data_IF_998009613131
#
_entry.id   IF_998009613131
#
_cell.length_a   1.000
_cell.length_b   1.000
_cell.length_c   1.000
_cell.angle_alpha   90.00
_cell.angle_beta   90.00
_cell.angle_gamma   90.00
#
_symmetry.space_group_name_H-M   'P 1'
#
loop_
_entity.id
_entity.type
_entity.pdbx_description
1 polymer ?
#
# COMPACT_ATOMS: atom_id res chain seq x y z
N UNK A 1 -7.02 -27.69 -35.33
CA UNK A 1 -6.51 -25.91 -35.48
C UNK A 1 -6.90 -25.34 -34.52
N UNK A 2 -5.96 -24.92 -33.43
CA UNK A 2 -7.06 -24.39 -31.89
C UNK A 2 -6.55 -23.00 -32.06
N UNK A 3 -7.56 -22.19 -31.94
CA UNK A 3 -7.63 -20.87 -32.06
C UNK A 3 -6.44 -20.09 -31.03
N UNK A 4 -5.71 -19.81 -31.81
CA UNK A 4 -4.53 -18.57 -31.21
C UNK A 4 -5.36 -17.09 -30.81
N UNK A 5 -5.72 -17.03 -30.58
CA UNK A 5 -6.25 -15.57 -30.34
C UNK A 5 -5.17 -15.04 -29.40
N UNK A 6 -4.32 -13.76 -30.48
CA UNK A 6 -3.52 -13.36 -29.67
C UNK A 6 -3.45 -12.69 -28.27
N UNK A 7 -2.89 -13.54 -27.56
CA UNK A 7 -2.41 -13.17 -26.23
C UNK A 7 -2.20 -11.61 -26.09
N UNK A 8 -3.18 -10.92 -25.49
CA UNK A 8 -2.81 -9.19 -25.07
C UNK A 8 -1.68 -9.05 -24.34
N UNK A 9 -0.59 -8.83 -24.90
CA UNK A 9 1.07 -9.00 -24.13
C UNK A 9 0.56 -8.20 -23.33
N UNK A 10 -0.09 -7.23 -22.82
CA UNK A 10 -0.15 -6.36 -21.46
C UNK A 10 -1.99 -6.79 -20.64
N UNK A 11 -2.64 -7.83 -21.55
CA UNK A 11 -3.54 -8.58 -20.78
C UNK A 11 -3.09 -10.19 -19.75
N UNK A 12 -1.87 -10.61 -20.46
CA UNK A 12 -1.12 -11.34 -19.77
C UNK A 12 -1.97 -12.79 -20.14
N UNK A 13 -1.34 -13.88 -20.75
CA UNK A 13 -1.88 -15.02 -20.84
C UNK A 13 -1.55 -15.80 -19.65
N UNK A 14 -0.99 -15.53 -18.26
CA UNK A 14 -0.44 -16.42 -17.09
C UNK A 14 -0.15 -15.53 -16.06
N UNK A 15 -0.54 -15.56 -14.91
CA UNK A 15 -0.24 -14.93 -13.69
C UNK A 15 1.20 -15.00 -13.31
N UNK A 16 1.45 -13.61 -13.21
CA UNK A 16 2.86 -13.93 -12.57
C UNK A 16 2.19 -14.13 -10.58
N UNK A 17 3.49 -14.94 -9.79
CA UNK A 17 2.99 -15.17 -8.86
C UNK A 17 2.79 -13.82 -8.09
N UNK A 18 1.65 -13.98 -7.30
CA UNK A 18 1.70 -12.94 -6.24
C UNK A 18 1.34 -11.61 -6.53
N UNK A 19 1.08 -11.14 -7.67
CA UNK A 19 0.83 -9.90 -7.98
C UNK A 19 -0.29 -10.43 -9.20
N UNK A 20 -1.84 -10.19 -7.81
CA UNK A 20 -3.01 -10.58 -8.80
C UNK A 20 -3.47 -9.18 -9.61
N UNK A 21 -3.35 -8.02 -8.67
CA UNK A 21 -3.85 -6.95 -9.30
C UNK A 21 -3.54 -6.86 -11.22
N UNK A 22 -2.63 -7.62 -11.95
CA UNK A 22 -2.74 -7.62 -13.67
C UNK A 22 -4.09 -8.14 -14.00
N UNK A 23 -4.00 -7.85 -15.32
CA UNK A 23 -5.01 -7.98 -15.94
C UNK A 23 -5.46 -9.70 -16.44
N UNK A 24 -6.51 -10.27 -16.10
CA UNK A 24 -6.55 -11.65 -16.15
C UNK A 24 -7.77 -11.45 -18.25
N UNK A 25 -7.83 -12.53 -18.98
CA UNK A 25 -8.40 -12.64 -19.78
C UNK A 25 -9.76 -12.43 -19.13
N UNK A 26 -10.13 -12.24 -18.26
CA UNK A 26 -11.90 -11.76 -17.97
C UNK A 26 -12.00 -10.38 -17.58
N UNK A 27 -10.88 -9.97 -17.40
CA UNK A 27 -11.43 -7.97 -17.69
C UNK A 27 -10.73 -7.57 -18.88
N UNK A 28 -10.49 -8.58 -20.56
CA UNK A 28 -10.69 -8.30 -21.33
C UNK A 28 -11.97 -7.38 -21.81
N UNK A 29 -12.24 -5.98 -22.31
CA UNK A 29 -13.93 -5.32 -22.07
C UNK A 29 -14.02 -5.75 -24.30
N UNK A 30 -13.33 -6.35 -24.60
CA UNK A 30 -14.22 -7.02 -25.98
C UNK A 30 -13.59 -5.59 -26.76
N UNK A 31 -12.42 -5.02 -26.54
CA UNK A 31 -11.96 -3.65 -27.55
C UNK A 31 -10.64 -3.48 -27.13
N UNK A 32 -10.32 -2.74 -28.71
CA UNK A 32 -8.82 -2.65 -28.51
C UNK A 32 -8.18 -1.28 -28.09
N UNK A 33 -7.85 -1.38 -26.98
CA UNK A 33 -7.20 -0.17 -26.21
C UNK A 33 -5.68 0.00 -26.36
N UNK A 34 -5.74 1.35 -26.57
CA UNK A 34 -4.70 2.44 -27.15
C UNK A 34 -3.91 2.88 -25.89
N UNK A 35 -2.52 2.30 -26.24
CA UNK A 35 -1.78 2.41 -25.02
C UNK A 35 -0.43 3.28 -25.13
N UNK A 36 0.02 4.05 -24.32
CA UNK A 36 1.36 4.80 -24.83
C UNK A 36 2.17 4.81 -23.78
N UNK A 37 3.69 4.38 -23.61
CA UNK A 37 4.40 4.40 -22.66
C UNK A 37 5.08 5.75 -22.01
N UNK A 38 4.69 5.80 -20.98
CA UNK A 38 4.83 7.30 -20.21
C UNK A 38 6.33 7.44 -19.26
N UNK A 39 7.35 8.59 -19.57
CA UNK A 39 8.32 9.04 -18.90
C UNK A 39 8.39 10.20 -18.15
N UNK A 40 8.20 10.27 -17.07
CA UNK A 40 8.15 11.73 -16.65
C UNK A 40 9.20 12.13 -15.73
N UNK A 41 9.85 13.14 -15.37
CA UNK A 41 11.19 13.38 -14.23
C UNK A 41 10.31 14.42 -13.45
N UNK A 42 10.08 14.18 -11.83
CA UNK A 42 9.47 14.77 -11.26
C UNK A 42 10.30 16.19 -10.53
N UNK A 43 9.87 17.36 -10.30
CA UNK A 43 10.53 18.60 -10.07
C UNK A 43 11.77 18.36 -9.04
N UNK A 44 11.93 17.48 -8.35
CA UNK A 44 13.23 16.58 -7.39
C UNK A 44 14.42 15.50 -8.26
N UNK A 45 14.04 15.31 -9.25
CA UNK A 45 14.26 15.25 -10.21
C UNK A 45 14.36 13.53 -10.02
N UNK A 46 13.34 12.90 -9.63
CA UNK A 46 12.89 11.58 -9.97
C UNK A 46 12.63 11.02 -11.28
N UNK A 47 13.03 10.04 -11.64
CA UNK A 47 12.24 9.05 -13.13
C UNK A 47 10.40 8.25 -12.64
N UNK A 48 9.44 8.80 -12.91
CA UNK A 48 8.41 8.28 -12.78
C UNK A 48 8.40 7.51 -14.48
N UNK A 49 7.24 6.24 -14.46
CA UNK A 49 7.12 5.69 -15.58
C UNK A 49 5.80 4.51 -15.50
N UNK A 50 5.35 4.83 -16.87
CA UNK A 50 3.80 4.43 -16.71
C UNK A 50 3.45 3.99 -17.99
N UNK A 51 1.92 3.55 -17.71
CA UNK A 51 1.65 3.31 -18.97
C UNK A 51 0.40 3.70 -19.37
N UNK A 52 -0.45 4.71 -20.44
CA UNK A 52 -1.50 5.78 -20.60
C UNK A 52 -2.70 4.88 -21.52
N UNK A 53 -3.34 4.58 -21.03
CA UNK A 53 -4.48 3.97 -21.55
C UNK A 53 -5.62 4.49 -22.11
N UNK A 54 -6.07 4.59 -23.28
CA UNK A 54 -7.12 5.93 -23.61
C UNK A 54 -8.18 5.04 -24.34
N UNK A 55 -8.97 5.94 -24.15
CA UNK A 55 -10.70 4.97 -25.14
C UNK A 55 -10.46 4.78 -26.41
N UNK A 56 -11.31 3.32 -26.69
CA UNK A 56 -11.00 2.95 -27.97
C UNK A 56 -11.71 3.28 -29.10
N UNK A 57 -11.27 3.65 -30.17
CA UNK A 57 -11.65 3.79 -31.40
C UNK A 57 -11.14 5.55 -31.92
N UNK A 58 -10.40 6.33 -30.73
CA UNK A 58 -9.76 8.08 -30.78
C UNK A 58 -10.98 8.91 -30.03
N UNK A 59 -11.74 8.23 -29.16
CA UNK A 59 -12.66 8.63 -28.31
C UNK A 59 -12.01 9.59 -28.00
N UNK A 60 -12.30 10.99 -27.51
CA UNK A 60 -11.78 12.07 -26.83
C UNK A 60 -12.23 11.86 -25.17
N UNK A 61 -11.36 12.12 -24.30
CA UNK A 61 -11.62 11.64 -23.28
C UNK A 61 -11.15 13.31 -22.67
N UNK A 62 -11.87 13.33 -21.57
CA UNK A 62 -11.64 14.34 -20.29
C UNK A 62 -11.35 14.48 -19.10
N UNK A 63 -11.85 13.11 -18.97
CA UNK A 63 -11.48 13.12 -17.02
C UNK A 63 -10.48 11.80 -17.36
N UNK A 64 -9.79 11.90 -16.97
CA UNK A 64 -8.38 10.99 -16.65
C UNK A 64 -8.27 10.21 -14.67
N UNK A 65 -8.28 9.45 -14.63
CA UNK A 65 -7.84 8.47 -13.55
C UNK A 65 -6.10 7.80 -13.37
N UNK A 66 -5.74 8.69 -12.34
CA UNK A 66 -4.60 8.21 -12.43
C UNK A 66 -4.20 7.17 -11.19
N UNK A 67 -3.42 6.10 -11.46
CA UNK A 67 -3.64 4.75 -10.31
C UNK A 67 -1.95 4.74 -10.08
N UNK A 68 -1.89 4.05 -9.05
CA UNK A 68 -0.50 3.69 -8.15
C UNK A 68 -0.43 3.36 -6.83
N UNK A 69 0.92 2.68 -6.91
CA UNK A 69 1.11 2.01 -5.18
C UNK A 69 2.57 2.20 -4.94
N UNK A 70 2.50 2.52 -3.34
CA UNK A 70 3.96 2.87 -3.02
C UNK A 70 5.16 2.08 -3.80
N UNK A 71 4.80 0.97 -4.04
CA UNK A 71 6.14 0.03 -4.05
C UNK A 71 5.62 -0.80 -5.47
N UNK A 72 4.65 -0.98 -5.84
CA UNK A 72 3.96 -1.79 -6.90
C UNK A 72 4.00 -0.91 -8.20
N UNK A 73 4.12 -1.84 -9.56
CA UNK A 73 3.98 -1.90 -10.66
C UNK A 73 2.60 -1.43 -11.07
N UNK A 74 1.48 -0.60 -11.30
CA UNK A 74 0.42 -0.39 -11.77
C UNK A 74 0.40 0.28 -12.97
N UNK A 75 1.09 0.17 -13.84
CA UNK A 75 0.96 0.52 -15.13
C UNK A 75 -0.03 -0.27 -16.17
N UNK A 76 -0.17 -1.48 -15.48
CA UNK A 76 -0.64 -2.91 -15.80
C UNK A 76 -1.80 -3.19 -15.01
N UNK A 77 -2.71 -2.67 -14.58
CA UNK A 77 -3.36 -2.40 -13.69
C UNK A 77 -4.89 -2.69 -14.31
N UNK A 78 -5.52 -3.81 -13.42
CA UNK A 78 -7.00 -4.74 -14.11
C UNK A 78 -8.05 -3.26 -14.20
N UNK A 79 -8.01 -2.38 -13.46
CA UNK A 79 -8.81 -1.25 -13.77
C UNK A 79 -8.86 -0.59 -15.36
N UNK A 80 -7.62 -0.37 -15.47
CA UNK A 80 -6.87 0.02 -16.50
C UNK A 80 -7.83 0.01 -17.78
N UNK A 81 -7.81 -1.13 -18.51
CA UNK A 81 -8.65 -1.35 -19.25
C UNK A 81 -9.84 -1.42 -19.75
N UNK A 82 -10.67 -1.51 -18.47
CA UNK A 82 -12.18 -1.38 -17.99
C UNK A 82 -12.75 0.00 -18.02
N UNK A 83 -11.80 0.57 -16.90
CA UNK A 83 -12.25 2.16 -17.06
C UNK A 83 -11.94 2.89 -18.78
N UNK A 84 -10.90 2.38 -19.69
CA UNK A 84 -10.65 2.86 -20.63
C UNK A 84 -11.67 2.99 -21.64
N UNK A 85 -11.87 1.01 -21.33
CA UNK A 85 -13.18 1.23 -22.50
C UNK A 85 -14.77 2.05 -22.25
N UNK A 86 -14.67 2.64 -20.65
CA UNK A 86 -15.93 3.22 -20.57
C UNK A 86 -15.65 4.86 -21.10
N UNK A 87 -14.72 5.32 -21.09
CA UNK A 87 -14.43 6.12 -22.24
C UNK A 87 -13.34 7.13 -21.38
N UNK A 88 -12.62 7.18 -20.13
CA UNK A 88 -11.23 7.53 -19.36
C UNK A 88 -10.44 7.14 -19.73
N UNK A 89 -9.56 8.50 -20.01
CA UNK A 89 -8.00 8.18 -19.70
C UNK A 89 -7.03 7.46 -18.42
N UNK A 90 -6.81 6.79 -18.36
CA UNK A 90 -5.96 5.66 -17.15
C UNK A 90 -4.77 5.38 -17.22
N UNK A 91 -3.98 6.45 -16.03
CA UNK A 91 -2.34 6.18 -16.02
C UNK A 91 -2.08 5.58 -14.88
N UNK A 92 -1.79 4.57 -15.31
CA UNK A 92 -1.03 3.14 -14.39
C UNK A 92 0.23 4.23 -14.22
N UNK A 93 0.73 4.10 -13.36
CA UNK A 93 2.13 4.49 -12.71
C UNK A 93 3.18 4.01 -11.80
N UNK A 94 4.01 3.49 -11.40
CA UNK A 94 5.00 3.40 -10.60
C UNK A 94 6.27 4.34 -10.07
N UNK A 95 6.07 4.66 -8.45
CA UNK A 95 6.74 5.47 -7.74
C UNK A 95 8.18 5.28 -8.09
N UNK A 96 8.93 6.06 -7.79
CA UNK A 96 10.18 6.58 -7.54
C UNK A 96 11.13 5.07 -6.94
N UNK A 97 9.98 4.21 -6.12
CA UNK A 97 10.00 3.40 -4.78
C UNK A 97 9.65 1.84 -5.59
N UNK A 98 9.46 1.60 -6.94
CA UNK A 98 9.32 0.37 -7.23
C UNK A 98 10.21 -1.06 -6.74
N UNK A 99 9.38 -1.53 -6.52
CA UNK A 99 10.39 -2.84 -6.05
C UNK A 99 11.68 -2.39 -4.71
N UNK A 100 11.61 -1.04 -4.48
CA UNK A 100 12.59 -0.61 -3.39
C UNK A 100 11.79 -0.20 -1.61
N UNK A 101 11.38 -1.27 -1.18
CA UNK A 101 10.71 -1.43 0.27
C UNK A 101 11.67 -0.69 1.25
N UNK A 102 12.93 -0.87 1.24
CA UNK A 102 14.16 -0.53 2.03
C UNK A 102 14.30 1.17 2.51
N UNK A 103 14.12 1.95 1.99
CA UNK A 103 14.10 3.43 1.58
C UNK A 103 12.90 4.05 1.04
N UNK A 104 11.41 3.30 0.88
CA UNK A 104 10.51 3.69 0.51
C UNK A 104 10.06 5.24 1.52
N UNK A 105 9.65 6.04 0.88
CA UNK A 105 9.36 7.61 2.02
C UNK A 105 7.86 7.57 1.05
N UNK A 106 7.07 7.62 1.82
CA UNK A 106 5.50 8.58 1.17
C UNK A 106 5.69 9.83 1.31
N UNK A 107 6.43 10.54 1.87
CA UNK A 107 6.07 12.02 1.47
C UNK A 107 6.88 12.45 0.06
N UNK A 108 7.80 11.83 -0.39
CA UNK A 108 8.16 11.47 -1.61
C UNK A 108 7.64 10.77 -3.02
N UNK A 109 7.05 9.82 -2.60
CA UNK A 109 5.84 9.37 -3.29
C UNK A 109 4.53 9.95 -4.11
N UNK A 110 3.99 11.49 -2.75
CA UNK A 110 3.17 12.42 -3.74
C UNK A 110 3.55 13.05 -4.28
N UNK A 111 4.98 13.56 -4.43
CA UNK A 111 5.69 14.67 -5.39
C UNK A 111 5.65 13.51 -6.83
N UNK A 112 5.70 12.28 -7.06
CA UNK A 112 5.64 11.84 -7.91
C UNK A 112 3.98 11.95 -8.73
N UNK A 113 3.06 11.32 -7.70
CA UNK A 113 1.72 11.70 -8.17
C UNK A 113 1.35 12.81 -8.21
N UNK A 114 1.79 13.58 -7.83
CA UNK A 114 1.47 15.46 -8.34
C UNK A 114 2.31 15.67 -9.83
N UNK A 115 3.92 14.84 -10.41
CA UNK A 115 3.86 14.88 -11.22
C UNK A 115 3.08 14.26 -12.48
N UNK A 116 2.69 13.03 -12.05
CA UNK A 116 1.58 12.27 -13.03
C UNK A 116 0.31 13.05 -13.01
N UNK A 117 -0.06 13.75 -12.07
CA UNK A 117 -1.58 14.65 -12.51
C UNK A 117 -1.24 16.00 -13.17
N UNK A 118 -0.37 16.50 -12.69
CA UNK A 118 0.15 17.72 -13.82
C UNK A 118 0.05 17.50 -15.37
N UNK A 119 1.26 15.93 -15.56
CA UNK A 119 0.81 15.80 -16.43
C UNK A 119 -0.31 15.52 -17.67
N UNK A 120 -1.45 14.52 -16.57
CA UNK A 120 -2.79 14.60 -17.50
C UNK A 120 -3.05 15.77 -17.53
N UNK A 121 -3.26 17.11 -16.19
CA UNK A 121 -3.86 18.08 -16.51
C UNK A 121 -3.41 18.73 -18.05
N UNK A 122 -2.08 19.05 -18.22
CA UNK A 122 -1.42 19.87 -19.56
C UNK A 122 -1.44 19.01 -20.93
N UNK A 123 -1.93 17.60 -20.83
CA UNK A 123 -2.57 16.73 -21.75
C UNK A 123 -4.03 17.17 -21.82
N UNK A 124 -4.60 18.18 -21.00
CA UNK A 124 -6.05 18.20 -21.21
C UNK A 124 -6.92 17.47 -20.39
N UNK A 125 -6.68 17.34 -19.94
CA UNK A 125 -7.70 16.98 -18.65
C UNK A 125 -8.78 17.82 -18.14
N UNK A 126 -9.65 17.56 -18.20
CA UNK A 126 -10.71 18.88 -17.91
C UNK A 126 -10.85 18.40 -15.74
N UNK A 127 -10.76 17.18 -15.71
CA UNK A 127 -10.64 16.49 -14.06
C UNK A 127 -9.66 15.65 -14.31
N UNK A 128 -8.97 15.06 -13.11
CA UNK A 128 -7.92 13.90 -12.90
C UNK A 128 -8.21 13.42 -11.36
N UNK A 129 -9.06 12.07 -11.59
CA UNK A 129 -9.78 11.33 -10.14
C UNK A 129 -8.60 10.59 -9.48
N UNK A 130 -7.88 10.41 -8.60
CA UNK A 130 -7.27 9.88 -7.93
C UNK A 130 -7.67 8.05 -7.44
N UNK A 131 -7.10 7.39 -7.95
CA UNK A 131 -7.43 5.58 -7.66
C UNK A 131 -6.21 4.84 -6.90
N UNK A 132 -7.00 4.19 -5.94
CA UNK A 132 -5.59 3.61 -4.88
C UNK A 132 -6.57 2.53 -4.95
N UNK A 133 -5.90 1.38 -5.32
CA UNK A 133 -6.31 0.00 -4.82
C UNK A 133 -4.77 -0.65 -3.22
N UNK A 134 -5.14 -1.03 -3.20
CA UNK A 134 -4.34 -1.38 -1.67
C UNK A 134 -3.89 -0.67 -0.92
N UNK A 135 -2.58 -0.63 -0.47
CA UNK A 135 -1.95 0.65 -0.09
C UNK A 135 -1.58 1.71 -1.43
N UNK A 136 -2.06 1.52 -2.37
CA UNK A 136 -2.43 2.59 -3.03
C UNK A 136 -3.20 3.93 -2.67
N UNK A 137 -4.60 3.25 -2.39
CA UNK A 137 -5.34 4.00 -1.22
C UNK A 137 -5.03 4.72 -0.55
N UNK A 138 -4.04 4.61 0.83
CA UNK A 138 -3.33 5.64 1.57
C UNK A 138 -2.42 6.28 0.50
N UNK A 139 -1.74 5.97 -0.37
CA UNK A 139 -0.87 6.84 -0.89
C UNK A 139 -1.67 7.96 -1.83
N UNK A 140 -2.48 7.74 -2.06
CA UNK A 140 -3.68 8.57 -3.40
C UNK A 140 -4.30 9.47 -2.09
N UNK A 141 -4.45 9.59 -0.64
CA UNK A 141 -5.45 9.83 0.15
C UNK A 141 -4.22 11.12 0.58
N UNK A 142 -2.92 10.64 0.92
CA UNK A 142 -1.83 10.89 1.54
C UNK A 142 -1.71 12.14 0.36
N UNK A 143 -1.88 11.83 -1.00
CA UNK A 143 -1.15 13.04 -2.15
C UNK A 143 -2.19 13.46 -2.19
N UNK A 144 -3.02 13.88 -2.09
CA UNK A 144 -4.51 14.65 -2.18
C UNK A 144 -4.63 15.58 -0.95
N UNK A 145 -4.28 14.95 0.55
CA UNK A 145 -4.10 15.94 1.40
C UNK A 145 -2.88 16.74 1.71
N UNK A 146 -1.98 16.53 0.86
CA UNK A 146 -0.16 17.43 0.98
C UNK A 146 -0.33 18.29 -0.23
N UNK A 147 -0.59 17.55 -1.47
CA UNK A 147 -0.47 18.27 -2.35
C UNK A 147 -1.57 19.24 -2.86
N UNK A 148 -2.78 18.78 -2.40
CA UNK A 148 -3.93 19.75 -2.90
C UNK A 148 -4.20 19.32 -4.46
N UNK A 149 -4.25 17.95 -4.35
CA UNK A 149 -4.51 17.81 -5.82
C UNK A 149 -5.59 16.92 -6.38
N UNK A 150 -6.32 16.43 -7.60
CA UNK A 150 -7.25 15.18 -7.50
C UNK A 150 -8.40 15.80 -7.18
N UNK A 151 -9.44 15.67 -8.21
CA UNK A 151 -10.86 16.24 -8.69
C UNK A 151 -11.73 15.19 -7.55
N UNK A 152 -11.64 13.81 -8.07
CA UNK A 152 -12.13 12.83 -6.85
C UNK A 152 -11.01 11.92 -5.87
N UNK A 153 -11.59 10.66 -5.43
CA UNK A 153 -10.84 9.89 -4.84
C UNK A 153 -11.73 8.52 -5.31
N UNK A 154 -11.02 7.45 -5.19
CA UNK A 154 -11.54 6.07 -5.95
C UNK A 154 -10.59 5.25 -4.58
N UNK A 155 -10.86 4.39 -4.25
CA UNK A 155 -10.81 3.31 -3.19
C UNK A 155 -10.69 1.97 -3.25
N UNK A 156 -10.27 1.14 -3.87
CA UNK A 156 -10.48 0.02 -4.14
C UNK A 156 -9.53 -1.05 -3.38
N UNK A 157 -10.53 -1.76 -2.33
CA UNK A 157 -9.81 -2.71 -1.21
C UNK A 157 -9.06 -1.77 -0.29
N UNK A 158 -9.24 -0.45 -0.61
CA UNK A 158 -8.44 0.38 -0.02
C UNK A 158 -7.75 0.27 1.72
N UNK A 159 -6.27 0.20 2.18
CA UNK A 159 -5.72 -0.48 3.17
C UNK A 159 -5.41 0.75 4.07
N UNK A 160 -5.90 0.77 5.25
CA UNK A 160 -5.79 1.88 5.82
C UNK A 160 -4.37 2.69 6.70
N UNK A 161 -3.34 2.08 5.27
CA UNK A 161 -1.95 2.98 5.56
C UNK A 161 -0.82 1.99 6.17
N UNK A 162 0.42 1.33 5.36
CA UNK A 162 0.98 0.40 5.90
C UNK A 162 1.15 0.13 6.95
N UNK A 163 1.87 1.40 7.74
CA UNK A 163 2.01 1.57 9.65
C UNK A 163 0.70 0.69 10.06
N UNK A 164 0.11 1.27 9.77
CA UNK A 164 -1.20 0.44 10.46
C UNK A 164 -1.83 -0.56 10.26
N UNK A 165 -1.27 -1.79 8.77
CA UNK A 165 -1.05 -2.41 8.82
C UNK A 165 0.10 -3.50 9.81
N UNK A 166 1.66 -3.12 9.73
CA UNK A 166 1.92 -3.41 10.38
C UNK A 166 1.80 -3.62 11.80
N UNK A 167 1.15 -2.68 12.82
CA UNK A 167 0.41 -3.06 14.09
C UNK A 167 -0.41 -4.19 14.17
N UNK A 168 -0.93 -4.51 12.79
CA UNK A 168 -1.73 -6.18 13.02
C UNK A 168 -1.10 -7.47 12.95
N UNK A 169 -0.22 -6.78 12.03
CA UNK A 169 0.66 -7.98 12.11
C UNK A 169 1.99 -8.50 12.25
N UNK A 170 2.66 -7.30 13.24
CA UNK A 170 4.01 -7.69 13.93
C UNK A 170 3.91 -8.21 14.87
N UNK A 171 4.73 -9.88 14.83
CA UNK A 171 4.89 -10.55 16.25
C UNK A 171 5.43 -10.08 17.02
N UNK A 172 4.43 -9.61 18.40
CA UNK A 172 4.84 -8.97 19.65
C UNK A 172 5.82 -10.09 20.62
N UNK A 173 6.01 -10.76 20.42
CA UNK A 173 6.27 -12.14 21.01
C UNK A 173 8.29 -11.46 21.21
N UNK A 174 8.21 -11.61 19.84
CA UNK A 174 9.88 -10.56 19.96
C UNK A 174 10.73 -10.07 20.92
N UNK A 175 11.63 -11.10 21.67
CA UNK A 175 12.09 -10.39 23.02
C UNK A 175 13.04 -9.49 22.27
N UNK A 176 13.57 -9.75 21.46
CA UNK A 176 15.52 -8.83 21.57
C UNK A 176 15.17 -8.74 19.71
N UNK A 177 15.40 -7.35 19.24
CA UNK A 177 15.23 -7.56 18.22
C UNK A 177 16.30 -8.36 17.09
N UNK A 178 17.54 -8.48 17.93
CA UNK A 178 18.90 -8.86 17.18
C UNK A 178 19.10 -10.54 17.15
N UNK A 179 17.92 -11.14 17.78
CA UNK A 179 17.47 -12.33 17.45
C UNK A 179 16.29 -13.02 17.78
N UNK A 180 16.04 -12.80 15.90
CA UNK A 180 14.60 -13.51 15.87
C UNK A 180 14.22 -15.13 16.31
N UNK A 181 14.80 -15.75 17.15
CA UNK A 181 14.06 -16.77 17.64
C UNK A 181 13.51 -16.55 19.32
N UNK A 182 14.89 -15.22 19.68
CA UNK A 182 14.17 -14.91 21.07
C UNK A 182 12.97 -14.72 21.36
N UNK A 183 11.88 -15.23 22.35
CA UNK A 183 10.34 -15.23 22.24
C UNK A 183 10.12 -15.15 23.72
N UNK A 184 9.05 -14.27 23.92
CA UNK A 184 7.74 -14.28 25.23
C UNK A 184 6.72 -15.09 24.73
N UNK A 185 7.02 -16.32 25.85
CA UNK A 185 6.33 -17.19 25.34
C UNK A 185 4.96 -17.16 25.97
N UNK A 186 4.26 -16.36 26.10
CA UNK A 186 2.80 -15.50 26.88
C UNK A 186 2.38 -14.71 26.03
N UNK A 187 3.23 -14.08 24.82
CA UNK A 187 2.25 -13.31 23.31
C UNK A 187 2.64 -13.99 22.00
N UNK A 188 3.03 -15.68 22.10
CA UNK A 188 3.28 -16.23 21.16
C UNK A 188 2.14 -16.92 20.62
N UNK A 189 1.95 -16.19 19.83
CA UNK A 189 0.68 -16.45 18.79
C UNK A 189 0.49 -18.01 18.29
N UNK A 190 1.81 -18.69 17.96
CA UNK A 190 2.31 -19.96 17.50
C UNK A 190 2.13 -21.21 18.80
N UNK A 191 1.96 -20.53 19.99
CA UNK A 191 2.38 -21.42 21.36
C UNK A 191 1.01 -22.08 21.51
N UNK A 192 1.21 -23.54 21.62
CA UNK A 192 -0.47 -24.06 21.86
C UNK A 192 -0.95 -23.45 23.37
N UNK A 193 -0.46 -23.43 24.07
CA UNK A 193 -0.98 -22.79 25.29
C UNK A 193 -1.91 -21.26 24.80
N UNK A 194 -1.14 -20.93 24.23
CA UNK A 194 -2.55 -19.53 23.82
C UNK A 194 -3.45 -19.82 22.87
N UNK A 195 -3.85 -21.40 22.60
CA UNK A 195 -4.46 -21.39 21.56
C UNK A 195 -4.41 -22.12 20.34
N UNK A 196 -2.99 -21.81 19.81
CA UNK A 196 -2.86 -22.48 18.82
C UNK A 196 -2.96 -23.45 18.07
N UNK A 197 -3.35 -24.35 17.20
CA UNK A 197 -3.14 -25.52 16.31
C UNK A 197 -2.58 -25.46 15.01
N UNK A 198 -2.11 -26.58 14.48
CA UNK A 198 -1.13 -26.76 13.55
C UNK A 198 -2.00 -26.59 12.17
N UNK A 199 -1.54 -26.34 11.36
CA UNK A 199 -2.26 -25.83 10.00
C UNK A 199 -2.78 -26.77 9.10
N UNK A 200 -3.89 -27.35 8.41
CA UNK A 200 -4.95 -26.48 8.96
C UNK A 200 -6.32 -26.33 9.53
N UNK A 201 -5.86 -26.92 10.75
CA UNK A 201 -6.94 -26.36 11.99
C UNK A 201 -6.86 -25.45 12.25
N UNK A 202 -8.01 -24.88 12.35
CA UNK A 202 -8.68 -23.67 12.85
C UNK A 202 -8.00 -23.23 14.57
N UNK A 203 -7.82 -22.02 14.64
CA UNK A 203 -7.43 -21.62 16.29
C UNK A 203 -8.49 -21.11 16.78
N UNK A 204 -8.65 -20.69 18.41
CA UNK A 204 -9.26 -19.78 18.90
C UNK A 204 -8.39 -19.29 20.01
N UNK A 205 -8.40 -17.91 20.12
CA UNK A 205 -7.62 -17.19 20.80
C UNK A 205 -8.35 -16.68 21.77
N UNK A 206 -7.95 -16.50 23.26
CA UNK A 206 -8.87 -15.89 24.55
C UNK A 206 -8.87 -14.52 24.06
N UNK A 207 -9.71 -14.05 24.43
CA UNK A 207 -9.91 -12.40 24.45
C UNK A 207 -9.10 -11.33 25.63
N UNK A 208 -8.75 -12.00 25.99
CA UNK A 208 -8.21 -10.80 27.20
C UNK A 208 -6.62 -11.10 26.75
N UNK A 209 -6.29 -12.41 26.49
CA UNK A 209 -5.29 -12.55 25.54
C UNK A 209 -4.49 -11.70 24.54
N UNK A 210 -5.54 -11.36 23.40
CA UNK A 210 -5.50 -11.34 22.23
C UNK A 210 -6.08 -9.34 23.00
N UNK A 211 -6.37 -9.02 23.71
CA UNK A 211 -6.09 -7.35 24.04
C UNK A 211 -4.79 -7.25 24.69
N UNK A 212 -3.97 -7.82 24.96
CA UNK A 212 -2.31 -7.99 25.46
C UNK A 212 -1.50 -7.94 24.39
N UNK A 213 -1.71 -8.96 23.63
CA UNK A 213 -1.31 -9.23 22.17
C UNK A 213 -1.16 -8.32 21.37
N UNK A 214 -2.47 -7.59 21.49
CA UNK A 214 -2.75 -6.57 20.36
C UNK A 214 -2.06 -4.94 21.09
N UNK A 215 -1.84 -4.79 22.37
CA UNK A 215 -1.06 -3.69 22.52
C UNK A 215 0.65 -4.36 22.96
N UNK A 216 1.62 -5.42 22.97
CA UNK A 216 2.22 -5.45 22.79
C UNK A 216 2.82 -5.62 21.81
N UNK A 217 1.90 -5.50 19.93
CA UNK A 217 2.37 -5.14 19.12
C UNK A 217 2.73 -3.58 19.03
N UNK A 218 1.93 -2.86 19.27
CA UNK A 218 2.54 -1.48 19.52
C UNK A 218 3.46 -1.03 20.37
N UNK A 219 3.45 -1.70 21.46
CA UNK A 219 5.19 -1.56 22.18
C UNK A 219 6.27 -2.13 21.88
N UNK A 220 6.37 -3.30 20.57
CA UNK A 220 7.23 -3.99 19.62
C UNK A 220 7.42 -2.73 18.47
N UNK A 221 6.31 -2.04 17.87
CA UNK A 221 6.43 -0.98 16.95
C UNK A 221 7.37 0.13 17.37
N UNK A 222 6.73 0.85 18.74
CA UNK A 222 7.38 1.77 19.89
C UNK A 222 8.60 1.78 20.12
N UNK A 223 9.47 0.44 20.19
CA UNK A 223 10.83 0.04 20.28
C UNK A 223 11.52 0.14 19.60
N UNK A 224 10.86 -0.05 17.83
CA UNK A 224 11.60 -0.04 16.31
C UNK A 224 11.67 1.46 16.35
N UNK A 225 10.75 2.25 16.20
CA UNK A 225 10.33 3.47 16.28
C UNK A 225 11.51 4.16 17.06
N UNK A 226 11.98 3.93 18.42
CA UNK A 226 12.89 4.21 19.19
C UNK A 226 14.49 4.20 18.42
N UNK A 227 14.48 3.01 17.79
CA UNK A 227 15.84 2.38 17.66
C UNK A 227 16.21 3.81 16.29
N UNK A 228 14.28 4.00 15.40
CA UNK A 228 15.42 4.61 14.02
C UNK A 228 15.14 6.21 14.68
N UNK A 229 14.30 6.89 15.56
CA UNK A 229 14.38 7.57 15.91
C UNK A 229 16.08 8.29 16.48
N UNK A 230 16.51 7.23 17.07
CA UNK A 230 17.73 7.69 17.91
C UNK A 230 18.64 8.16 16.63
N UNK A 231 19.00 6.57 15.50
CA UNK A 231 19.79 6.94 14.82
C UNK A 231 19.78 8.10 14.14
N UNK A 232 18.42 8.66 13.66
CA UNK A 232 18.23 9.97 13.17
C UNK A 232 18.90 11.06 13.73
N UNK A 233 18.52 10.87 15.57
CA UNK A 233 19.00 11.91 15.83
C UNK A 233 20.43 12.22 15.84
N UNK A 234 20.98 11.07 16.03
CA UNK A 234 22.72 11.27 15.98
C UNK A 234 23.20 11.49 14.55
N UNK A 235 22.45 10.99 13.30
CA UNK A 235 22.97 11.72 12.13
C UNK A 235 22.90 13.21 12.34
N UNK A 236 21.62 13.94 12.62
CA UNK A 236 21.02 14.98 12.64
C UNK A 236 22.48 16.07 13.28
N UNK A 237 22.36 15.83 15.04
CA UNK A 237 23.29 16.33 15.56
C UNK A 237 24.68 16.44 15.02
N UNK A 238 25.38 15.22 14.45
CA UNK A 238 26.45 15.13 14.01
C UNK A 238 26.56 16.22 12.42
N UNK A 239 25.87 16.36 12.05
CA UNK A 239 25.59 17.17 10.76
C UNK A 239 25.36 18.57 11.20
N UNK A 240 24.85 18.84 12.77
CA UNK A 240 24.77 20.02 13.09
C UNK A 240 25.85 20.82 13.66
N UNK A 241 26.90 19.82 14.45
CA UNK A 241 28.05 20.17 14.69
C UNK A 241 29.19 20.17 13.76
N UNK A 242 29.14 19.85 12.70
CA UNK A 242 30.07 20.02 11.60
C UNK A 242 29.93 21.03 10.39
N UNK A 243 28.68 22.00 11.03
CA UNK A 243 28.43 23.38 10.02
C UNK A 243 29.95 24.29 10.78
N UNK A 244 30.28 24.19 12.18
CA UNK A 244 30.97 25.16 12.78
C UNK A 244 32.45 24.48 12.56
N UNK A 245 32.63 22.80 12.01
CA UNK A 245 34.18 22.22 11.94
C UNK A 245 34.41 22.70 10.20
N UNK A 246 35.79 23.63 10.16
CA UNK A 246 36.82 23.34 8.92
C UNK A 246 37.26 22.78 8.66
N UNK A 247 37.41 22.03 7.08
CA UNK A 247 37.71 20.64 6.72
C UNK A 247 39.05 20.82 6.56
N UNK A 248 39.39 21.91 6.50
CA UNK A 248 41.03 21.88 6.56
C UNK A 248 41.83 22.51 7.78
N UNK A 249 41.42 23.42 8.47
CA UNK A 249 41.41 23.66 9.90
C UNK A 249 41.38 22.48 10.74
N UNK A 250 40.62 21.56 11.20
CA UNK A 250 40.68 20.28 11.55
C UNK A 250 39.95 19.13 10.83
N UNK A 251 40.60 18.58 10.06
CA UNK A 251 40.36 17.86 9.13
C UNK A 251 40.12 16.13 10.02
N UNK A 252 40.55 16.04 11.06
CA UNK A 252 40.26 14.75 12.03
C UNK A 252 38.36 15.13 12.56
N UNK A 253 38.59 16.14 13.23
CA UNK A 253 37.14 16.37 13.80
C UNK A 253 36.05 16.50 12.89
N UNK A 254 36.39 17.32 11.58
CA UNK A 254 35.37 17.12 9.96
C UNK A 254 35.15 15.84 9.92
N UNK A 255 36.58 15.08 9.70
CA UNK A 255 36.21 13.63 8.92
C UNK A 255 34.94 12.57 9.74
N UNK A 256 34.87 12.82 11.64
CA UNK A 256 34.40 11.95 12.26
C UNK A 256 33.10 12.66 12.15
N UNK A 257 32.63 13.69 12.42
CA UNK A 257 31.42 14.11 12.13
C UNK A 257 30.97 13.92 10.92
N UNK A 258 31.88 14.31 10.17
CA UNK A 258 31.03 13.82 8.55
C UNK A 258 30.42 12.17 8.36
N UNK A 259 31.44 11.17 8.79
CA UNK A 259 30.97 10.30 8.94
C UNK A 259 29.64 9.78 9.64
N UNK A 260 29.31 10.26 10.95
CA UNK A 260 28.41 10.38 11.74
C UNK A 260 26.86 10.74 10.77
N UNK A 261 27.32 12.07 10.80
CA UNK A 261 26.41 12.91 9.47
C UNK A 261 25.68 12.20 8.61
N UNK A 262 26.57 11.88 7.82
CA UNK A 262 25.67 10.53 6.54
C UNK A 262 25.67 9.61 6.42
N UNK A 263 25.81 8.59 7.83
CA UNK A 263 25.97 7.25 8.47
C UNK A 263 24.06 7.05 8.42
N UNK A 264 23.44 6.10 7.86
CA UNK A 264 22.41 5.72 7.99
C UNK A 264 22.25 4.17 8.17
N UNK A 265 21.06 4.40 9.35
CA UNK A 265 21.49 2.73 10.02
C UNK A 265 20.20 1.96 8.89
N UNK A 266 20.29 0.88 8.83
CA UNK A 266 19.97 -0.48 8.31
C UNK A 266 19.56 -1.13 9.41
N UNK A 267 17.63 -1.22 9.61
CA UNK A 267 17.05 -1.96 10.54
C UNK A 267 16.89 -3.30 10.00
N UNK A 268 16.80 -4.13 10.21
CA UNK A 268 16.61 -5.95 10.02
C UNK A 268 15.07 -6.21 11.14
N UNK A 269 14.24 -6.78 10.25
CA UNK A 269 12.80 -6.78 11.42
C UNK A 269 12.41 -7.65 11.15
N UNK A 270 12.82 -8.70 11.74
CA UNK A 270 11.82 -10.33 11.36
C UNK A 270 10.71 -10.31 12.39
N UNK A 271 9.73 -11.23 12.10
CA UNK A 271 8.90 -11.52 12.21
C UNK A 271 7.18 -10.79 11.94
N UNK A 272 6.65 -10.52 10.62
CA UNK A 272 6.00 -9.69 10.89
C UNK A 272 4.90 -9.65 9.70
N UNK A 273 4.60 -11.36 10.18
CA UNK A 273 3.10 -12.30 9.40
C UNK A 273 2.33 -12.31 10.28
N UNK A 274 1.91 -11.90 11.60
CA UNK A 274 1.48 -12.67 13.19
C UNK A 274 0.29 -12.35 13.03
N UNK A 275 -0.65 -12.21 12.32
CA UNK A 275 -2.12 -11.66 12.80
C UNK A 275 -2.96 -12.96 13.43
N UNK A 276 -3.13 -12.86 14.67
CA UNK A 276 -4.72 -14.20 15.21
C UNK A 276 -5.83 -14.37 14.35
N UNK A 277 -5.93 -13.38 13.60
CA UNK A 277 -6.98 -13.10 12.93
C UNK A 277 -6.85 -13.62 11.55
N UNK A 278 -5.77 -13.96 11.12
CA UNK A 278 -5.45 -15.32 10.01
C UNK A 278 -5.89 -17.01 10.38
N UNK A 279 -5.63 -17.03 11.24
CA UNK A 279 -6.06 -18.51 12.18
C UNK A 279 -7.27 -18.38 12.91
N UNK A 280 -8.30 -17.66 13.46
CA UNK A 280 -9.38 -17.49 14.16
C UNK A 280 -10.11 -16.73 13.88
N UNK A 281 -11.13 -17.22 12.96
CA UNK A 281 -12.01 -16.43 12.03
C UNK A 281 -13.23 -15.58 12.89
N UNK A 282 -13.13 -16.21 14.21
CA UNK A 282 -13.90 -15.46 15.50
C UNK A 282 -13.66 -14.26 15.69
N UNK A 283 -12.40 -13.74 15.39
CA UNK A 283 -11.74 -12.48 15.63
C UNK A 283 -12.12 -11.88 14.34
N UNK A 284 -13.11 -10.06 14.19
CA UNK A 284 -13.83 -9.92 13.10
C UNK A 284 -14.74 -10.57 12.01
N UNK A 285 -15.98 -11.44 12.71
CA UNK A 285 -16.34 -12.54 11.66
C UNK A 285 -16.60 -11.71 10.37
N UNK A 286 -16.20 -12.03 9.18
CA UNK A 286 -16.89 -11.95 8.28
C UNK A 286 -16.37 -12.69 6.84
N UNK A 287 -16.65 -12.72 5.48
CA UNK A 287 -16.97 -13.99 4.46
C UNK A 287 -15.38 -14.21 3.79
N UNK A 288 -14.08 -13.74 4.91
CA UNK A 288 -12.94 -14.62 4.39
C UNK A 288 -12.30 -15.69 5.07
N UNK A 289 -11.82 -16.07 3.98
CA UNK A 289 -11.38 -17.65 4.43
C UNK A 289 -10.36 -17.69 5.31
N UNK A 290 -9.99 -18.82 6.19
CA UNK A 290 -8.41 -18.81 7.30
C UNK A 290 -7.45 -18.73 5.98
N UNK A 291 -5.87 -18.80 6.23
CA UNK A 291 -4.86 -17.78 5.97
C UNK A 291 -5.03 -16.08 5.44
N UNK A 292 -4.13 -15.90 4.92
CA UNK A 292 -3.83 -14.36 4.11
C UNK A 292 -3.18 -14.58 2.45
N UNK A 293 -3.33 -13.79 2.36
CA UNK A 293 -2.75 -13.06 1.34
C UNK A 293 -1.04 -13.09 0.61
N UNK A 294 -0.96 -12.92 2.13
CA UNK A 294 0.96 -12.66 2.41
C UNK A 294 1.11 -13.56 3.45
N UNK A 295 0.27 -14.43 3.78
CA UNK A 295 0.88 -15.74 4.77
C UNK A 295 0.26 -16.80 4.14
N UNK A 296 0.84 -17.59 2.81
CA UNK A 296 0.52 -18.75 2.87
C UNK A 296 1.34 -19.58 2.62
N UNK A 297 0.80 -21.47 2.70
CA UNK A 297 -0.67 -21.52 3.54
C UNK A 297 -0.68 -21.37 4.10
N UNK A 298 0.71 -21.93 5.30
CA UNK A 298 0.73 -21.51 6.18
C UNK A 298 1.02 -20.32 6.98
N UNK A 299 0.35 -19.99 8.14
CA UNK A 299 0.92 -17.80 8.24
C UNK A 299 2.36 -18.14 9.43
N UNK A 300 2.72 -19.43 9.78
CA UNK A 300 3.75 -19.72 10.68
C UNK A 300 4.93 -19.76 9.53
N UNK A 301 5.10 -20.30 9.15
CA UNK A 301 5.97 -20.37 7.60
C UNK A 301 6.34 -18.73 7.20
N UNK A 302 5.14 -18.29 6.87
CA UNK A 302 5.17 -16.78 6.12
C UNK A 302 6.05 -15.51 7.47
N UNK A 303 5.55 -15.68 8.79
CA UNK A 303 6.14 -14.94 9.81
C UNK A 303 7.73 -15.29 10.46
N UNK A 304 8.05 -16.64 10.12
CA UNK A 304 9.44 -16.84 10.26
C UNK A 304 10.59 -16.89 8.86
N UNK A 305 9.89 -17.21 8.02
CA UNK A 305 10.28 -17.25 6.64
C UNK A 305 10.83 -16.34 5.94
N UNK A 306 10.94 -16.26 4.41
CA UNK A 306 11.03 -14.93 4.01
C UNK A 306 10.18 -14.03 3.36
N UNK A 307 9.10 -14.35 3.58
CA UNK A 307 7.73 -13.50 2.71
C UNK A 307 7.60 -12.15 3.66
N UNK A 308 8.01 -12.23 4.57
CA UNK A 308 7.62 -10.83 5.79
C UNK A 308 7.47 -9.44 4.98
N UNK A 309 7.01 -8.30 5.38
CA UNK A 309 6.78 -7.37 4.93
C UNK A 309 8.31 -6.14 5.77
N UNK A 310 8.46 -5.12 4.82
CA UNK A 310 9.63 -4.39 5.95
C UNK A 310 10.88 -5.10 6.46
N UNK A 311 11.32 -5.78 6.10
CA UNK A 311 12.57 -6.94 6.77
C UNK A 311 13.83 -6.17 7.09
N UNK A 312 14.12 -5.37 5.96
CA UNK A 312 15.39 -4.50 5.87
C UNK A 312 14.41 -2.96 5.43
N UNK A 313 15.11 -2.49 6.83
CA UNK A 313 14.78 -0.97 5.94
C UNK A 313 15.74 0.32 6.53
N UNK A 314 15.96 1.31 6.31
CA UNK A 314 16.27 2.35 6.42
C UNK A 314 15.43 2.79 7.83
N UNK A 315 16.31 3.58 8.61
CA UNK A 315 15.56 3.93 9.96
C UNK A 315 14.24 5.14 9.15
N UNK A 316 14.61 6.04 8.02
CA UNK A 316 13.55 6.92 7.48
C UNK A 316 12.55 5.86 7.21
N UNK A 317 12.77 5.02 6.12
CA UNK A 317 11.85 4.57 5.59
C UNK A 317 10.95 3.59 6.39
N UNK A 318 11.26 3.06 7.48
CA UNK A 318 10.27 2.39 8.70
C UNK A 318 9.29 3.59 8.80
N UNK A 319 9.91 4.76 9.68
CA UNK A 319 9.40 5.58 10.23
C UNK A 319 8.41 6.25 9.30
N UNK A 320 8.17 6.43 7.56
CA UNK A 320 7.21 6.67 6.71
C UNK A 320 6.59 6.01 6.32
N UNK A 321 6.78 4.57 6.10
CA UNK A 321 5.91 3.48 5.44
C UNK A 321 5.73 2.74 6.75
N UNK A 322 6.32 2.09 7.28
CA UNK A 322 5.48 0.85 7.94
C UNK A 322 5.76 0.67 9.89
N UNK A 323 5.71 1.85 9.93
CA UNK A 323 5.33 2.62 11.66
C UNK A 323 4.17 2.93 11.47
N UNK A 324 3.29 2.24 12.20
CA UNK A 324 2.15 2.59 12.89
C UNK A 324 1.90 3.75 13.69
N UNK A 325 2.99 3.97 14.18
CA UNK A 325 2.98 5.08 15.16
C UNK A 325 3.22 6.11 14.52
N UNK A 326 4.02 6.09 13.59
CA UNK A 326 4.82 7.53 13.20
C UNK A 326 4.27 7.76 11.29
N UNK A 327 4.19 7.38 10.77
CA UNK A 327 3.88 7.08 9.24
C UNK A 327 2.57 8.38 9.18
N UNK A 328 2.66 9.29 8.22
CA UNK A 328 1.69 9.97 7.75
C UNK A 328 0.55 9.37 6.91
N UNK A 329 0.55 7.89 6.38
CA UNK A 329 0.35 7.98 5.54
C UNK A 329 -1.00 6.84 6.09
N UNK A 330 -1.62 7.04 7.57
CA UNK A 330 -2.37 6.63 7.83
C UNK A 330 -4.18 7.32 7.70
N UNK A 331 -4.82 6.77 6.94
CA UNK A 331 -6.23 6.68 6.53
C UNK A 331 -7.18 7.56 7.24
N UNK A 332 -6.81 7.62 8.30
CA UNK A 332 -7.83 7.98 10.00
C UNK A 332 -7.15 9.76 9.78
N UNK A 333 -6.32 9.57 9.63
CA UNK A 333 -5.15 10.98 9.66
C UNK A 333 -5.06 11.83 7.99
N UNK A 334 -5.48 11.42 7.33
CA UNK A 334 -5.77 12.22 5.62
C UNK A 334 -7.03 12.00 5.48
N UNK A 335 -7.77 10.68 5.22
CA UNK A 335 -9.29 11.07 4.86
C UNK A 335 -10.28 12.09 5.82
N UNK A 336 -9.92 12.99 6.62
CA UNK A 336 -10.78 13.50 6.99
C UNK A 336 -10.43 15.06 5.96
N UNK A 337 -9.04 15.22 5.66
CA UNK A 337 -8.61 16.35 4.53
C UNK A 337 -9.28 15.86 2.91
N UNK A 338 -9.53 14.56 2.89
CA UNK A 338 -10.39 14.45 1.24
C UNK A 338 -11.51 14.76 1.37
N UNK A 339 -11.53 16.06 0.59
CA UNK A 339 -13.02 16.81 0.47
C UNK A 339 -13.93 16.48 -0.49
N UNK A 340 -12.89 15.68 -1.92
CA UNK A 340 -13.15 15.76 -3.13
C UNK A 340 -14.64 14.80 -2.75
N UNK A 341 -15.41 14.41 -4.14
CA UNK A 341 -16.22 13.23 -3.86
C UNK A 341 -15.52 11.68 -3.53
N UNK A 342 -16.03 10.90 -3.23
CA UNK A 342 -15.17 9.71 -2.73
C UNK A 342 -15.65 8.59 -2.69
N UNK A 343 -15.03 7.91 -3.38
CA UNK A 343 -16.22 5.80 -3.79
C UNK A 343 -15.24 4.99 -3.17
N UNK A 344 -15.68 4.01 -2.24
CA UNK A 344 -14.87 2.87 -1.78
C UNK A 344 -15.28 1.89 -2.29
N UNK A 345 -14.63 1.31 -2.85
CA UNK A 345 -14.77 -0.33 -3.30
C UNK A 345 -14.41 -1.52 -2.30
N UNK A 346 -14.63 -2.31 -1.60
CA UNK A 346 -14.45 -3.18 -0.72
C UNK A 346 -14.95 -4.50 -0.52
N UNK A 347 -14.16 -5.51 -1.03
CA UNK A 347 -13.99 -6.68 -1.14
C UNK A 347 -14.69 -7.24 0.24
N UNK A 348 -15.46 -8.44 0.42
CA UNK A 348 -15.97 -8.88 1.94
C UNK A 348 -15.46 -10.17 2.35
N UNK A 349 -14.67 -10.86 1.26
CA UNK A 349 -13.74 -11.97 1.46
C UNK A 349 -12.39 -11.70 1.50
N UNK A 350 -11.48 -10.03 1.66
CA UNK A 350 -10.58 -9.99 2.14
C UNK A 350 -9.63 -10.28 3.24
N UNK A 351 -8.37 -10.47 3.02
CA UNK A 351 -7.94 -11.45 4.21
C UNK A 351 -7.03 -10.26 4.80
N UNK A 352 -6.79 -9.33 4.37
CA UNK A 352 -5.80 -8.28 5.21
C UNK A 352 -6.58 -7.19 5.37
N UNK A 353 -8.07 -7.01 5.15
CA UNK A 353 -8.57 -5.30 5.48
C UNK A 353 -9.71 -5.95 5.49
N UNK A 354 -9.98 -5.47 7.28
CA UNK A 354 -12.03 -6.14 7.45
C UNK A 354 -12.74 -5.00 7.06
N UNK A 355 -13.97 -5.29 6.75
CA UNK A 355 -14.87 -4.79 7.03
C UNK A 355 -15.01 -3.31 7.92
N UNK A 356 -15.16 -3.35 8.76
CA UNK A 356 -15.33 -2.35 9.55
C UNK A 356 -14.39 -1.68 9.38
N UNK A 357 -12.83 -1.34 8.96
CA UNK A 357 -11.75 -0.47 8.51
C UNK A 357 -12.04 -0.17 7.41
N UNK A 358 -12.99 -0.52 6.64
CA UNK A 358 -13.19 0.28 5.36
C UNK A 358 -14.66 1.16 5.68
N UNK A 359 -15.12 0.95 6.00
CA UNK A 359 -16.69 1.73 7.08
C UNK A 359 -15.64 2.68 7.53
N UNK A 360 -15.25 2.44 8.75
CA UNK A 360 -14.51 3.35 9.05
C UNK A 360 -13.34 4.51 8.17
N UNK A 361 -13.24 4.47 7.08
CA UNK A 361 -12.28 4.81 6.06
C UNK A 361 -13.34 5.52 5.07
N UNK A 362 -14.22 5.37 5.18
CA UNK A 362 -15.31 5.83 4.73
C UNK A 362 -16.19 7.00 5.77
N UNK A 363 -16.53 6.67 6.83
CA UNK A 363 -16.75 7.42 7.99
C UNK A 363 -16.00 8.47 8.44
N UNK A 364 -14.59 8.33 7.95
CA UNK A 364 -13.72 9.46 8.60
C UNK A 364 -13.43 10.50 7.30
N UNK A 365 -13.76 10.24 5.87
CA UNK A 365 -13.61 10.95 4.80
C UNK A 365 -14.37 12.28 5.00
N UNK A 366 -13.59 13.74 4.54
CA UNK A 366 -13.91 14.79 4.55
C UNK A 366 -15.09 14.59 3.40
N UNK A 367 -15.29 14.01 2.67
CA UNK A 367 -15.79 14.13 0.87
C UNK A 367 -17.43 14.58 1.89
N UNK A 368 -18.00 15.70 0.91
CA UNK A 368 -19.64 15.41 1.07
C UNK A 368 -20.63 14.70 0.20
N UNK A 369 -20.28 13.97 -0.76
CA UNK A 369 -20.43 12.95 -1.44
C UNK A 369 -19.74 11.68 -1.48
N UNK A 370 -19.90 10.85 -0.74
CA UNK A 370 -19.38 10.05 -0.57
C UNK A 370 -20.48 8.79 -0.75
N UNK A 371 -19.65 7.29 -1.74
CA UNK A 371 -20.39 6.29 -2.02
C UNK A 371 -19.51 4.96 -1.26
N UNK A 372 -20.73 4.11 -0.88
CA UNK A 372 -19.49 2.55 -0.18
C UNK A 372 -20.34 1.07 -1.17
N UNK A 373 -19.38 0.36 -1.87
CA UNK A 373 -19.85 -0.68 -1.98
C UNK A 373 -19.34 -1.95 -1.07
N UNK A 374 -19.77 -2.59 -1.25
CA UNK A 374 -19.36 -3.90 -0.86
C UNK A 374 -19.53 -4.98 -1.55
N UNK A 375 -18.39 -5.48 -2.22
CA UNK A 375 -18.28 -6.81 -3.07
C UNK A 375 -18.61 -8.39 -2.33
N UNK A 376 -19.95 -8.42 -2.14
CA UNK A 376 -20.18 -9.75 -1.43
C UNK A 376 -19.41 -10.81 -2.24
N UNK A 377 -18.14 -12.09 -1.29
CA UNK A 377 -17.29 -12.95 -1.28
C UNK A 377 -16.27 -12.74 -2.09
N UNK A 378 -16.13 -11.29 -2.30
CA UNK A 378 -14.67 -11.00 -3.10
C UNK A 378 -13.72 -11.13 -2.82
N UNK A 379 -12.45 -11.46 -3.45
CA UNK A 379 -11.12 -11.40 -2.43
C UNK A 379 -10.19 -10.10 -2.50
N UNK A 380 -9.05 -9.96 -2.23
CA UNK A 380 -8.21 -8.63 -1.51
C UNK A 380 -8.72 -7.85 -3.27
N UNK A 381 -7.96 -8.73 -4.77
CA UNK A 381 -8.29 -7.87 -5.73
C UNK A 381 -9.28 -8.24 -6.75
N UNK A 382 -10.36 -8.44 -6.29
CA UNK A 382 -11.37 -8.45 -6.78
C UNK A 382 -11.48 -9.59 -7.87
N UNK A 383 -10.77 -10.75 -8.04
CA UNK A 383 -11.02 -11.80 -9.25
C UNK A 383 -12.46 -11.92 -9.03
N UNK A 384 -12.66 -12.68 -10.38
CA UNK A 384 -14.24 -12.88 -10.96
C UNK A 384 -15.38 -11.90 -10.44
N UNK A 385 -14.83 -10.80 -9.61
CA UNK A 385 -15.50 -9.40 -9.31
C UNK A 385 -15.34 -7.96 -10.38
N UNK A 386 -14.09 -8.12 -10.84
CA UNK A 386 -13.77 -6.57 -11.21
C UNK A 386 -14.48 -6.25 -12.23
N UNK A 387 -14.94 -6.71 -13.33
CA UNK A 387 -16.71 -6.10 -14.15
C UNK A 387 -17.00 -5.71 -13.51
N UNK A 388 -18.07 -5.78 -12.37
CA UNK A 388 -18.93 -5.13 -11.74
C UNK A 388 -18.33 -4.23 -10.83
N UNK A 389 -17.02 -4.12 -10.08
CA UNK A 389 -16.78 -3.48 -9.13
C UNK A 389 -15.98 -2.47 -10.29
N UNK A 390 -15.47 -2.43 -11.12
CA UNK A 390 -15.56 -1.15 -12.37
C UNK A 390 -16.81 -0.73 -12.87
N UNK A 391 -17.58 -1.71 -13.27
CA UNK A 391 -18.94 -0.75 -13.21
C UNK A 391 -19.47 0.42 -12.16
N UNK A 392 -19.44 -0.06 -11.39
CA UNK A 392 -19.67 1.08 -10.04
C UNK A 392 -19.04 2.46 -10.12
N UNK A 393 -17.66 1.67 -10.55
CA UNK A 393 -16.79 3.05 -10.69
C UNK A 393 -16.64 4.04 -11.84
N UNK A 394 -17.41 3.35 -12.73
CA UNK A 394 -17.59 4.19 -14.08
C UNK A 394 -18.96 4.96 -14.01
N UNK A 395 -19.84 4.05 -13.21
CA UNK A 395 -20.82 4.79 -13.28
C UNK A 395 -20.85 5.98 -12.16
N UNK A 396 -20.27 6.17 -11.31
CA UNK A 396 -20.00 7.21 -10.35
C UNK A 396 -19.37 8.43 -11.06
N UNK A 397 -18.00 7.96 -11.69
CA UNK A 397 -17.47 8.76 -12.28
C UNK A 397 -18.16 9.53 -13.36
N UNK A 398 -18.83 9.02 -14.25
CA UNK A 398 -20.07 9.21 -15.33
C UNK A 398 -20.93 10.38 -14.89
N UNK A 399 -21.57 10.37 -13.60
CA UNK A 399 -22.45 11.21 -12.78
C UNK A 399 -21.85 12.33 -12.12
N UNK A 400 -20.45 12.74 -12.67
CA UNK A 400 -19.76 13.47 -11.31
C UNK A 400 -18.89 14.53 -12.36
N UNK A 401 -18.44 13.54 -13.32
CA UNK A 401 -17.07 14.19 -14.09
C UNK A 401 -17.64 14.11 -15.63
N UNK A 402 -17.08 14.95 -16.75
CA UNK A 402 -16.89 15.29 -17.46
C UNK A 402 -16.73 14.30 -19.19
#
# INVERSE_FOLDING_TARGET
MSDSSFLDVHLGGRRPFGLNYWPLPDDDPGAEIPRESIRLVSPDGALVRGILWTPPAGKKWKTAVILSHPRGDFGVHYAAPLLAAAGYAVLGFGTRYMNNDTDCLHESCTIDVETVHNEMKRRGAEAVVLLGNSGGGSLMALAHAERGIGDGWVGMAAHPGEGVFMLQVIDPSVAQEDDPFSTVPELDMYNPDNGWRPWPEPCVYDKEWLTRYRAAQVERVARIDAIAKASIAESTDALGRLRGVDAQADPRQWRELRRRGVFTKYLTIYRTLADPAYLDLSIDPDERPMGSLFAFPDPLDANYGRGGLARTMTARGWLSTWSGLSSHAKLADTMPRVKVPTILIHPTADTEIRVWQAKEIVDNSGAADKTYVEMKGAPHYLEGHRKEALAHVADWLAKRFP
#
